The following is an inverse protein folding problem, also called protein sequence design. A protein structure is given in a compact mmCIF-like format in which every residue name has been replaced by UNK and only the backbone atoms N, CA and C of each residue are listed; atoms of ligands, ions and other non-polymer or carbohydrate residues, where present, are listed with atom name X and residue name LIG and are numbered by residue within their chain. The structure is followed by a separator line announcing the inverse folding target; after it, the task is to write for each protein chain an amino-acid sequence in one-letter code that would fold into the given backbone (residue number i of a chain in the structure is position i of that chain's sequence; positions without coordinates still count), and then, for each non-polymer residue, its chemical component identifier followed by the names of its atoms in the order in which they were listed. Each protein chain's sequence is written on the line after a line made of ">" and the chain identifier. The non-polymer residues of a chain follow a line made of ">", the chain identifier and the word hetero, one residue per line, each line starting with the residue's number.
data_IF_811081242314
#
_entry.id   IF_811081242314
#
_cell.length_a   1.000
_cell.length_b   1.000
_cell.length_c   1.000
_cell.angle_alpha   90.00
_cell.angle_beta   90.00
_cell.angle_gamma   90.00
#
_symmetry.space_group_name_H-M   'P 1'
#
loop_
_entity.id
_entity.type
_entity.pdbx_description
1 polymer ?
#
# COMPACT_ATOMS: atom_id res chain seq x y z
N UNK A 1 -47.49 -50.50 -28.64
CA UNK A 1 -46.34 -49.48 -28.39
C UNK A 1 -47.02 -48.74 -27.40
N UNK A 2 -46.59 -48.86 -26.32
CA UNK A 2 -46.02 -48.22 -24.88
C UNK A 2 -45.58 -47.06 -24.63
N UNK A 3 -46.13 -45.73 -25.01
CA UNK A 3 -45.47 -44.95 -24.77
C UNK A 3 -45.07 -44.40 -23.22
N UNK A 4 -44.27 -44.89 -22.51
CA UNK A 4 -43.70 -44.50 -21.19
C UNK A 4 -43.53 -43.21 -21.14
N UNK A 5 -44.08 -42.28 -20.50
CA UNK A 5 -44.37 -40.79 -20.00
C UNK A 5 -43.55 -40.56 -18.89
N UNK A 6 -41.95 -40.69 -19.14
CA UNK A 6 -41.48 -40.30 -17.69
C UNK A 6 -42.10 -39.00 -17.26
N UNK A 7 -42.77 -38.69 -16.65
CA UNK A 7 -43.11 -37.15 -15.14
C UNK A 7 -41.55 -37.14 -14.97
N UNK A 8 -40.47 -35.96 -15.16
CA UNK A 8 -40.19 -35.29 -14.87
C UNK A 8 -40.91 -34.21 -13.16
N UNK A 9 -40.68 -34.86 -11.97
CA UNK A 9 -40.57 -34.11 -11.05
C UNK A 9 -39.94 -33.01 -10.90
N UNK A 10 -40.60 -31.80 -11.75
CA UNK A 10 -40.39 -30.09 -11.29
C UNK A 10 -40.41 -30.03 -10.00
N UNK A 11 -39.77 -30.20 -9.07
CA UNK A 11 -40.49 -29.33 -7.73
C UNK A 11 -39.65 -27.98 -7.70
N UNK A 12 -40.63 -27.06 -8.04
CA UNK A 12 -40.06 -26.19 -7.49
C UNK A 12 -39.75 -25.44 -5.79
N UNK A 13 -38.87 -24.84 -5.58
CA UNK A 13 -38.63 -24.28 -4.59
C UNK A 13 -39.43 -23.32 -3.98
N UNK A 14 -39.84 -24.08 -3.00
CA UNK A 14 -41.16 -23.01 -1.89
C UNK A 14 -40.37 -21.54 -1.47
N UNK A 15 -41.29 -20.40 -1.37
CA UNK A 15 -40.37 -19.08 -1.12
C UNK A 15 -40.05 -19.83 0.90
N UNK A 16 -41.09 -20.36 1.46
CA UNK A 16 -40.75 -20.55 3.16
C UNK A 16 -39.14 -21.22 2.71
N UNK A 17 -38.71 -22.00 2.17
CA UNK A 17 -37.31 -23.04 1.99
C UNK A 17 -36.17 -21.55 1.69
N UNK A 18 -36.28 -20.66 0.74
CA UNK A 18 -35.50 -19.53 0.58
C UNK A 18 -35.67 -18.38 1.75
N UNK A 19 -36.54 -18.34 2.10
CA UNK A 19 -36.70 -16.96 3.23
C UNK A 19 -36.18 -17.49 4.51
N UNK A 20 -36.19 -19.09 5.11
CA UNK A 20 -35.79 -19.79 5.99
C UNK A 20 -33.81 -19.53 5.60
N UNK A 21 -33.81 -20.04 4.53
CA UNK A 21 -31.96 -19.67 4.44
C UNK A 21 -32.01 -18.40 4.57
N UNK A 22 -32.52 -17.30 4.21
CA UNK A 22 -31.73 -16.25 4.03
C UNK A 22 -32.25 -15.65 5.53
N UNK A 23 -32.60 -16.14 6.12
CA UNK A 23 -33.09 -15.66 7.79
C UNK A 23 -31.74 -16.53 8.37
N UNK A 24 -31.44 -17.53 8.39
CA UNK A 24 -30.29 -18.31 8.58
C UNK A 24 -28.56 -17.92 8.36
N UNK A 25 -29.09 -17.14 7.09
CA UNK A 25 -27.90 -16.47 6.61
C UNK A 25 -27.18 -15.25 6.81
N UNK A 26 -28.02 -14.36 7.51
CA UNK A 26 -28.58 -13.26 8.26
C UNK A 26 -28.07 -13.48 9.50
N UNK A 27 -28.27 -14.79 10.05
CA UNK A 27 -27.97 -14.33 11.53
C UNK A 27 -26.37 -14.81 11.54
N UNK A 28 -25.94 -15.91 10.82
CA UNK A 28 -24.89 -16.54 10.81
C UNK A 28 -23.69 -15.01 10.46
N UNK A 29 -24.19 -14.40 9.39
CA UNK A 29 -23.58 -12.98 8.91
C UNK A 29 -23.80 -11.71 9.90
N UNK A 30 -24.69 -11.93 10.81
CA UNK A 30 -24.20 -10.73 11.85
C UNK A 30 -23.47 -11.02 12.90
N UNK A 31 -23.35 -12.45 12.99
CA UNK A 31 -21.99 -13.00 14.16
C UNK A 31 -20.88 -12.40 12.88
N UNK A 32 -20.55 -12.76 12.02
CA UNK A 32 -19.92 -12.70 11.25
C UNK A 32 -18.72 -11.98 10.82
N UNK A 33 -19.74 -10.67 10.73
CA UNK A 33 -19.38 -9.20 10.09
C UNK A 33 -18.26 -8.33 10.64
N UNK A 34 -18.72 -8.75 12.08
CA UNK A 34 -17.99 -7.19 13.26
C UNK A 34 -16.13 -8.35 13.32
N UNK A 35 -16.38 -9.31 13.53
CA UNK A 35 -15.19 -10.29 13.38
C UNK A 35 -14.19 -10.24 11.86
N UNK A 36 -14.96 -9.81 11.27
CA UNK A 36 -14.22 -10.03 9.56
C UNK A 36 -13.78 -8.25 9.54
N UNK A 37 -14.48 -7.48 10.08
CA UNK A 37 -14.09 -5.77 10.41
C UNK A 37 -13.18 -5.56 11.20
N UNK A 38 -13.10 -6.25 12.16
CA UNK A 38 -11.79 -6.54 12.95
C UNK A 38 -10.64 -7.01 12.54
N UNK A 39 -10.57 -8.29 12.46
CA UNK A 39 -9.82 -9.09 11.16
C UNK A 39 -9.04 -8.11 10.20
N UNK A 40 -10.01 -7.24 9.56
CA UNK A 40 -9.50 -6.62 8.36
C UNK A 40 -8.45 -5.07 8.62
N UNK A 41 -9.22 -4.86 10.17
CA UNK A 41 -8.59 -3.64 10.51
C UNK A 41 -6.98 -4.05 10.99
N UNK A 42 -6.85 -5.45 11.66
CA UNK A 42 -5.38 -6.00 12.28
C UNK A 42 -4.49 -6.21 11.05
N UNK A 43 -4.88 -6.85 9.97
CA UNK A 43 -4.28 -6.92 8.77
C UNK A 43 -3.84 -5.69 8.13
N UNK A 44 -4.63 -4.59 7.81
CA UNK A 44 -3.88 -3.28 7.66
C UNK A 44 -2.99 -2.97 8.51
N UNK A 45 -3.01 -2.81 10.05
CA UNK A 45 -2.19 -2.49 10.62
C UNK A 45 -0.31 -3.14 10.73
N UNK A 46 -0.97 -4.70 10.71
CA UNK A 46 -0.10 -5.53 10.23
C UNK A 46 1.08 -5.55 8.78
N UNK A 47 0.15 -4.90 7.76
CA UNK A 47 0.66 -4.33 6.64
C UNK A 47 1.83 -2.77 7.15
N UNK A 48 0.73 -2.01 7.54
CA UNK A 48 1.82 -0.50 7.85
C UNK A 48 2.89 -0.85 8.46
N UNK A 49 2.79 -1.86 9.01
CA UNK A 49 4.05 -1.63 10.18
C UNK A 49 4.97 -2.60 9.24
N UNK A 50 4.70 -3.49 8.60
CA UNK A 50 5.67 -4.20 7.69
C UNK A 50 5.84 -3.19 6.27
N UNK A 51 5.10 -1.94 5.94
CA UNK A 51 5.54 -1.48 4.92
C UNK A 51 6.47 -0.24 5.87
N UNK A 52 6.38 0.06 6.73
CA UNK A 52 7.42 1.12 7.37
C UNK A 52 8.83 0.62 7.96
N UNK A 53 8.39 -0.89 8.42
CA UNK A 53 9.75 -1.70 8.35
C UNK A 53 10.67 -1.82 6.87
N UNK A 54 9.64 -1.82 5.60
CA UNK A 54 10.45 -1.98 4.65
C UNK A 54 11.09 -0.40 4.17
N UNK A 55 10.36 0.60 4.45
CA UNK A 55 10.62 2.24 4.31
C UNK A 55 12.36 2.20 4.97
N UNK A 56 12.66 1.66 6.34
CA UNK A 56 13.47 2.19 7.18
C UNK A 56 14.32 1.29 6.16
N UNK A 57 14.64 0.21 5.98
CA UNK A 57 15.16 -1.08 4.99
C UNK A 57 15.91 -0.30 3.42
N UNK A 58 14.94 0.26 3.10
CA UNK A 58 15.63 1.02 1.83
C UNK A 58 15.98 2.36 2.45
N UNK A 59 15.51 2.95 3.09
CA UNK A 59 16.51 4.59 3.52
C UNK A 59 17.87 4.19 3.37
N UNK A 60 18.58 2.68 4.32
CA UNK A 60 19.68 2.49 5.13
C UNK A 60 20.22 1.68 3.12
N UNK A 61 19.34 1.31 2.71
CA UNK A 61 19.98 0.74 1.42
C UNK A 61 20.49 1.73 0.48
N UNK A 62 19.72 3.16 0.35
CA UNK A 62 19.85 4.61 -0.91
C UNK A 62 21.07 4.67 0.21
N UNK A 63 20.95 4.85 1.45
CA UNK A 63 22.10 5.86 2.35
C UNK A 63 23.58 4.87 1.92
N UNK A 64 23.73 3.65 1.81
CA UNK A 64 24.63 2.80 1.84
C UNK A 64 25.47 3.10 0.35
N UNK A 65 24.13 2.55 -0.52
CA UNK A 65 24.56 3.19 -1.83
C UNK A 65 25.13 4.52 -2.57
N UNK A 66 24.83 5.77 -1.15
CA UNK A 66 25.16 7.05 -1.89
C UNK A 66 24.66 7.37 -2.94
N UNK A 67 23.18 6.94 -2.86
CA UNK A 67 22.35 7.56 -4.54
C UNK A 67 22.15 9.12 -4.17
N UNK A 68 21.83 9.61 -2.82
CA UNK A 68 21.72 10.87 -2.78
C UNK A 68 22.97 11.92 -1.94
N UNK A 69 23.78 12.05 -2.10
CA UNK A 69 24.52 13.45 -1.96
C UNK A 69 24.71 14.58 -1.77
N UNK A 70 23.75 15.34 -1.65
CA UNK A 70 23.62 16.78 -1.14
C UNK A 70 24.32 17.63 -1.29
N UNK A 71 25.39 17.89 0.06
CA UNK A 71 26.58 18.43 0.29
C UNK A 71 27.70 18.20 -0.02
N UNK A 72 27.58 16.96 -0.66
CA UNK A 72 29.00 15.96 -1.58
C UNK A 72 30.03 16.20 -0.52
N UNK A 73 29.85 15.31 0.99
CA UNK A 73 30.29 15.25 1.64
C UNK A 73 31.20 13.80 1.76
N UNK A 74 30.17 13.12 0.29
CA UNK A 74 30.78 11.61 0.07
C UNK A 74 29.88 10.58 1.07
N UNK A 75 29.16 10.98 1.93
CA UNK A 75 28.11 10.13 2.61
C UNK A 75 26.91 10.09 2.11
N UNK A 76 26.21 8.70 2.00
CA UNK A 76 24.91 9.09 1.50
C UNK A 76 24.08 9.21 2.39
N UNK A 77 22.68 10.13 1.77
CA UNK A 77 21.71 10.73 2.54
C UNK A 77 20.24 10.02 2.43
N UNK A 78 19.68 10.23 3.12
CA UNK A 78 17.86 9.50 2.92
C UNK A 78 17.48 9.97 1.96
N UNK A 79 16.84 9.84 1.54
CA UNK A 79 15.65 9.84 0.48
C UNK A 79 14.15 10.22 0.45
N UNK A 80 13.46 11.13 -0.16
CA UNK A 80 12.05 11.77 0.01
C UNK A 80 11.00 10.58 -0.52
N UNK A 81 9.53 9.70 -0.12
CA UNK A 81 8.91 9.07 -0.38
C UNK A 81 8.70 9.10 -2.06
N UNK A 82 8.80 10.12 -2.79
CA UNK A 82 8.24 10.09 -4.29
C UNK A 82 9.87 9.84 -4.72
N UNK A 83 11.01 9.86 -4.38
CA UNK A 83 12.34 9.19 -5.22
C UNK A 83 12.03 8.02 -4.92
N UNK A 84 11.77 7.03 -3.30
CA UNK A 84 11.54 5.87 -3.16
C UNK A 84 10.77 5.57 -4.17
N UNK A 85 10.03 6.34 -4.27
CA UNK A 85 8.90 5.28 -5.01
C UNK A 85 8.81 5.34 -7.01
N UNK A 86 9.98 6.02 -6.94
CA UNK A 86 10.84 6.07 -8.39
C UNK A 86 9.51 7.21 -9.29
N UNK A 87 8.67 8.14 -8.43
CA UNK A 87 7.75 9.10 -9.06
C UNK A 87 8.43 10.45 -9.39
N UNK A 88 9.96 10.48 -8.69
CA UNK A 88 10.82 11.75 -8.58
C UNK A 88 11.90 10.99 -9.08
N UNK A 89 13.06 11.71 -9.75
CA UNK A 89 14.34 10.97 -10.13
C UNK A 89 15.16 11.57 -8.45
N UNK A 90 15.81 10.56 -8.31
CA UNK A 90 16.48 11.23 -6.62
C UNK A 90 17.38 12.60 -6.68
N UNK A 91 17.49 13.43 -5.86
CA UNK A 91 18.24 14.50 -5.77
C UNK A 91 19.29 14.17 -5.55
N UNK A 92 20.56 15.43 -6.46
CA UNK A 92 21.92 15.17 -6.14
C UNK A 92 22.24 13.72 -6.45
N UNK A 93 21.63 12.63 -8.23
CA UNK A 93 21.85 11.62 -8.89
C UNK A 93 22.55 12.45 -9.82
N UNK A 94 23.65 13.27 -9.33
CA UNK A 94 25.16 13.27 -10.30
C UNK A 94 25.34 12.24 -10.57
N UNK A 95 25.07 11.98 -12.34
CA UNK A 95 25.97 10.61 -12.39
C UNK A 95 27.22 10.44 -12.39
N UNK A 96 28.05 11.03 -11.20
CA UNK A 96 29.62 10.66 -11.44
C UNK A 96 30.27 9.37 -11.51
N UNK A 97 29.49 8.50 -10.93
CA UNK A 97 29.98 6.84 -11.06
C UNK A 97 29.00 6.14 -11.67
N UNK A 98 27.89 6.18 -12.24
CA UNK A 98 26.87 5.52 -13.17
C UNK A 98 26.18 4.85 -11.55
N UNK A 99 26.28 5.45 -10.38
CA UNK A 99 25.08 4.53 -9.40
C UNK A 99 23.59 4.17 -9.93
N UNK A 100 23.21 3.16 -9.66
CA UNK A 100 21.75 2.56 -10.05
C UNK A 100 20.87 3.04 -9.37
N UNK A 101 20.13 3.53 -9.49
CA UNK A 101 18.82 4.21 -9.16
C UNK A 101 18.02 2.95 -8.10
N UNK A 102 17.73 3.26 -6.97
CA UNK A 102 17.08 2.35 -6.09
C UNK A 102 16.01 1.65 -6.31
N UNK A 103 16.03 0.51 -6.80
CA UNK A 103 14.53 0.04 -7.15
C UNK A 103 13.49 0.20 -6.39
N UNK A 104 12.16 1.16 -6.73
CA UNK A 104 11.47 1.59 -5.83
C UNK A 104 10.40 0.51 -5.79
N UNK A 105 9.92 0.54 -4.16
CA UNK A 105 9.34 -0.72 -3.60
C UNK A 105 8.23 -0.89 -4.49
N UNK A 106 7.45 -1.63 -4.90
CA UNK A 106 6.36 -2.69 -5.61
C UNK A 106 5.27 -1.57 -4.68
N UNK A 107 5.13 -1.77 -3.19
CA UNK A 107 3.97 -1.28 -2.73
C UNK A 107 3.34 0.02 -2.61
N UNK A 108 4.39 0.91 -2.41
CA UNK A 108 4.60 2.08 -3.10
C UNK A 108 4.50 2.60 -4.52
N UNK A 109 4.78 2.30 -5.50
CA UNK A 109 4.71 2.39 -7.10
C UNK A 109 3.18 2.74 -6.99
N UNK A 110 3.11 3.76 -7.58
CA UNK A 110 1.32 4.21 -8.16
C UNK A 110 0.43 4.11 -7.06
N UNK A 111 0.80 4.74 -6.17
CA UNK A 111 0.52 5.22 -4.14
C UNK A 111 0.67 6.34 -4.18
N UNK A 112 1.63 6.75 -4.45
CA UNK A 112 1.94 8.55 -4.34
C UNK A 112 0.30 9.27 -4.71
N UNK A 113 0.53 10.08 -3.36
CA UNK A 113 -0.77 11.41 -4.04
C UNK A 113 0.14 12.87 -4.23
N UNK A 114 -0.38 13.63 -4.59
CA UNK A 114 0.20 14.89 -4.86
C UNK A 114 1.06 15.60 -3.84
N UNK A 115 0.95 15.31 -2.70
CA UNK A 115 1.51 15.63 -1.41
C UNK A 115 2.53 15.54 -0.92
N UNK A 116 2.98 14.28 -1.77
CA UNK A 116 4.25 13.15 -1.62
C UNK A 116 3.50 12.24 -0.62
N UNK A 117 2.42 12.01 -0.04
CA UNK A 117 2.25 10.93 0.63
C UNK A 117 1.75 9.58 0.18
N UNK A 118 1.86 8.34 0.87
CA UNK A 118 1.15 7.19 -0.45
C UNK A 118 0.67 6.25 1.30
N UNK A 119 -0.58 6.34 0.01
CA UNK A 119 -1.39 5.47 0.97
C UNK A 119 -1.59 3.62 0.69
N UNK A 120 -1.56 2.99 1.67
CA UNK A 120 -1.24 1.32 1.17
C UNK A 120 -2.29 1.19 2.57
N UNK A 121 -2.97 0.25 2.38
CA UNK A 121 -4.13 -0.64 3.56
C UNK A 121 -5.04 0.15 3.79
N UNK A 122 -5.14 1.70 3.49
CA UNK A 122 -5.89 2.29 4.65
C UNK A 122 -5.15 3.38 4.89
N UNK A 123 -3.99 3.50 4.94
CA UNK A 123 -2.80 3.80 6.17
C UNK A 123 -2.27 4.87 5.21
N UNK A 124 -2.12 6.86 5.48
CA UNK A 124 -0.86 7.33 4.91
C UNK A 124 0.21 7.79 5.67
N UNK A 125 1.48 6.97 4.59
CA UNK A 125 2.71 7.45 4.94
C UNK A 125 3.23 9.00 4.61
N UNK A 126 3.96 9.63 5.16
CA UNK A 126 4.62 10.51 4.58
C UNK A 126 6.12 10.84 5.57
N UNK A 127 6.91 10.97 4.48
CA UNK A 127 8.13 11.35 4.98
C UNK A 127 9.14 12.24 5.30
N UNK A 128 9.73 12.89 6.58
CA UNK A 128 10.16 14.01 6.25
C UNK A 128 11.46 14.06 6.75
N UNK A 129 12.21 14.70 5.81
CA UNK A 129 13.78 15.12 5.75
C UNK A 129 13.90 16.08 7.03
N UNK A 130 15.11 16.01 7.40
CA UNK A 130 15.62 17.60 8.14
C UNK A 130 15.98 18.69 7.13
N UNK A 131 14.87 19.93 7.09
CA UNK A 131 15.23 21.18 6.30
C UNK A 131 16.59 21.69 7.14
N UNK A 132 16.78 23.15 6.98
CA UNK A 132 17.44 24.23 7.11
C UNK A 132 16.60 24.71 8.47
N UNK A 133 17.44 24.38 9.36
CA UNK A 133 17.05 25.15 10.92
C UNK A 133 16.52 23.79 11.85
N UNK A 134 16.69 22.64 11.30
CA UNK A 134 15.91 21.39 11.81
C UNK A 134 14.05 21.47 11.40
N UNK A 135 13.61 22.26 10.91
CA UNK A 135 12.51 21.91 10.08
C UNK A 135 12.59 20.95 9.20
N UNK A 136 10.93 20.67 9.67
CA UNK A 136 10.46 18.93 8.59
C UNK A 136 10.16 19.62 7.11
N UNK A 137 11.03 18.89 6.41
CA UNK A 137 11.00 18.96 4.87
C UNK A 137 10.42 17.66 4.64
N UNK A 138 9.03 18.54 4.36
CA UNK A 138 8.08 17.31 3.46
C UNK A 138 8.43 16.81 1.56
N UNK A 139 9.06 15.72 1.46
CA UNK A 139 8.24 15.64 -0.46
C UNK A 139 6.98 16.07 -0.97
N UNK A 140 7.09 16.48 -1.56
CA UNK A 140 5.80 17.22 -2.58
C UNK A 140 5.83 17.37 -4.36
N UNK A 141 4.76 16.83 -4.79
CA UNK A 141 4.78 16.87 -6.59
C UNK A 141 5.16 18.14 -7.27
N UNK A 142 5.33 19.69 -6.35
CA UNK A 142 5.23 20.27 -6.72
C UNK A 142 6.62 21.77 -5.26
N UNK A 143 6.96 20.45 -4.07
CA UNK A 143 8.31 21.24 -3.88
C UNK A 143 9.47 21.17 -4.49
N UNK A 144 10.43 20.95 -4.84
CA UNK A 144 11.39 21.23 -5.27
C UNK A 144 12.08 22.29 -4.22
N UNK A 145 13.31 21.34 -3.57
CA UNK A 145 14.24 22.24 -2.55
C UNK A 145 14.58 23.26 -3.18
N UNK A 146 14.40 24.41 -2.61
CA UNK A 146 14.78 26.08 -2.68
C UNK A 146 16.42 25.98 -1.95
#
# INVERSE_FOLDING_TARGET
>A
MHEGRRRTAEGGWTILEVLLVLLFLGLLLSISVPNLLSARQRNDEAAAVRSLRELVAVQEMIRAASVVDEDRDGKGEYAFLEEICGERHPRSFASRDGGTAPVPLPQFRHKLLEDGEAEVCGYRFRLWLPGPGGTAAGGGKGEGAG
#
